data_IF_497296172200
#
_entry.id   IF_497296172200
#
_cell.length_a   1.000
_cell.length_b   1.000
_cell.length_c   1.000
_cell.angle_alpha   90.00
_cell.angle_beta   90.00
_cell.angle_gamma   90.00
#
_symmetry.space_group_name_H-M   'P 1'
#
loop_
_entity.id
_entity.type
_entity.pdbx_description
1 polymer ?
#
# COMPACT_ATOMS: atom_id res chain seq x y z
N UNK A 1 -12.53 -18.09 17.19
CA UNK A 1 -11.91 -17.97 15.65
C UNK A 1 -11.36 -19.26 15.79
N UNK A 2 -12.28 -20.41 15.19
CA UNK A 2 -11.52 -21.74 14.99
C UNK A 2 -10.24 -21.74 14.40
N UNK A 3 -8.99 -22.43 15.01
CA UNK A 3 -8.01 -22.95 14.12
C UNK A 3 -8.25 -23.70 12.84
N UNK A 4 -8.38 -23.60 11.92
CA UNK A 4 -8.74 -23.99 10.89
C UNK A 4 -7.12 -24.39 10.07
N UNK A 5 -6.95 -25.96 10.66
CA UNK A 5 -5.88 -26.99 9.97
C UNK A 5 -6.29 -26.98 8.52
N UNK A 6 -5.99 -25.76 7.50
CA UNK A 6 -5.75 -25.68 6.15
C UNK A 6 -4.98 -27.22 5.95
N UNK A 7 -5.66 -28.67 5.82
CA UNK A 7 -4.58 -30.05 5.37
C UNK A 7 -5.16 -29.59 3.80
N UNK A 8 -4.07 -29.58 2.56
CA UNK A 8 -4.59 -29.98 1.39
C UNK A 8 -5.12 -29.30 0.61
N UNK A 9 -5.89 -27.60 1.01
CA UNK A 9 -6.54 -27.43 0.54
C UNK A 9 -5.78 -25.64 0.09
N UNK A 10 -5.67 -25.17 -1.46
CA UNK A 10 -5.20 -24.18 -1.86
C UNK A 10 -6.12 -22.86 -1.34
N UNK A 11 -5.92 -21.73 -1.72
CA UNK A 11 -6.73 -20.46 -1.41
C UNK A 11 -6.46 -19.51 -2.11
N UNK A 12 -6.86 -18.62 -1.56
CA UNK A 12 -6.81 -16.94 -2.39
C UNK A 12 -6.93 -16.00 -1.04
N UNK A 13 -5.94 -14.84 -1.25
CA UNK A 13 -5.82 -13.98 0.00
C UNK A 13 -5.81 -12.66 -1.21
N UNK A 14 -6.60 -11.42 -0.87
CA UNK A 14 -6.85 -10.68 -1.75
C UNK A 14 -6.41 -9.31 -0.11
N UNK A 15 -5.33 -8.68 -0.89
CA UNK A 15 -4.55 -7.28 -0.09
C UNK A 15 -5.19 -5.77 -0.94
N UNK A 16 -6.49 -5.79 -0.54
CA UNK A 16 -6.87 -4.36 -1.18
C UNK A 16 -6.74 -2.90 -0.45
N UNK A 17 -7.32 -1.91 -1.53
CA UNK A 17 -7.06 -0.68 -0.36
C UNK A 17 -6.16 0.87 -1.89
N UNK A 18 -6.37 1.69 -1.31
CA UNK A 18 -6.09 2.95 -1.99
C UNK A 18 -4.36 3.35 -2.11
N UNK A 19 -4.06 4.02 -3.00
CA UNK A 19 -2.99 4.27 -2.66
C UNK A 19 -2.18 4.53 -1.44
N UNK A 20 -0.95 4.11 -1.13
CA UNK A 20 0.37 4.70 -0.04
C UNK A 20 -0.70 3.80 1.21
N UNK A 21 -1.60 2.88 1.33
CA UNK A 21 -1.96 2.35 2.00
C UNK A 21 -0.91 0.80 2.79
N UNK A 22 -0.04 0.70 1.77
CA UNK A 22 0.99 -0.09 2.60
C UNK A 22 0.86 -1.88 1.83
N UNK A 23 -0.24 -1.97 0.68
CA UNK A 23 -0.28 -3.14 0.09
C UNK A 23 0.89 -4.40 -0.40
N UNK A 24 2.12 -3.72 -1.22
CA UNK A 24 2.95 -4.18 -1.47
C UNK A 24 3.66 -4.72 -0.49
N UNK A 25 3.90 -4.19 0.60
CA UNK A 25 4.43 -4.18 1.81
C UNK A 25 3.94 -5.44 2.56
N UNK A 26 2.75 -4.90 2.75
CA UNK A 26 1.97 -6.92 3.09
C UNK A 26 2.43 -7.95 2.39
N UNK A 27 2.14 -7.57 0.90
CA UNK A 27 2.07 -8.57 -0.11
C UNK A 27 3.85 -9.27 0.58
N UNK A 28 4.55 -8.43 0.34
CA UNK A 28 5.91 -8.59 0.57
C UNK A 28 6.22 -9.45 2.15
N UNK A 29 6.22 -8.88 2.82
CA UNK A 29 6.12 -9.57 4.82
C UNK A 29 5.65 -10.88 4.12
N UNK A 30 4.13 -11.23 3.58
CA UNK A 30 3.45 -12.61 3.41
C UNK A 30 4.36 -13.18 2.52
N UNK A 31 5.40 -12.83 1.40
CA UNK A 31 5.70 -13.55 0.76
C UNK A 31 6.99 -14.56 1.48
N UNK A 32 7.78 -13.44 2.02
CA UNK A 32 9.26 -12.76 2.32
C UNK A 32 9.11 -14.71 3.93
N UNK A 33 7.85 -14.67 4.24
CA UNK A 33 7.53 -15.77 5.18
C UNK A 33 7.32 -16.87 4.74
N UNK A 34 6.74 -17.04 3.63
CA UNK A 34 6.46 -18.40 2.71
C UNK A 34 8.49 -18.69 2.20
N UNK A 35 8.75 -17.94 1.98
CA UNK A 35 10.20 -18.00 1.41
C UNK A 35 11.15 -18.54 2.77
N UNK A 36 10.79 -17.93 3.95
CA UNK A 36 11.34 -18.54 5.46
C UNK A 36 11.14 -19.93 5.67
N UNK A 37 9.96 -20.18 5.24
CA UNK A 37 9.22 -21.69 5.89
C UNK A 37 9.70 -22.56 5.02
N UNK A 38 10.60 -22.17 3.40
CA UNK A 38 11.29 -23.22 2.60
C UNK A 38 10.16 -23.02 1.77
N UNK A 39 8.96 -22.77 1.00
CA UNK A 39 8.28 -23.19 0.14
C UNK A 39 8.82 -21.97 -0.90
N UNK A 40 8.78 -22.82 -2.61
CA UNK A 40 8.51 -22.78 -3.47
C UNK A 40 7.96 -21.18 -3.84
N UNK A 41 7.96 -19.80 -3.96
CA UNK A 41 7.18 -18.41 -4.19
C UNK A 41 7.75 -18.25 -5.83
N UNK A 42 6.84 -17.68 -6.26
CA UNK A 42 6.40 -17.17 -7.67
C UNK A 42 5.58 -15.51 -7.39
N UNK A 43 6.62 -14.64 -7.94
CA UNK A 43 6.17 -13.68 -7.80
C UNK A 43 5.64 -12.92 -9.11
N UNK A 44 4.85 -12.22 -9.68
CA UNK A 44 4.32 -11.28 -10.59
C UNK A 44 4.30 -9.80 -10.53
N UNK A 45 4.27 -9.13 -11.46
CA UNK A 45 3.74 -7.87 -11.96
C UNK A 45 3.31 -7.65 -12.97
N UNK A 46 2.40 -6.35 -13.61
CA UNK A 46 2.29 -6.15 -14.62
C UNK A 46 3.02 -5.47 -15.65
N UNK A 47 3.58 -5.76 -17.02
CA UNK A 47 4.17 -5.08 -17.71
C UNK A 47 4.01 -3.32 -17.26
N UNK A 48 2.80 -3.06 -17.67
CA UNK A 48 2.43 -1.57 -17.31
C UNK A 48 3.04 -0.93 -15.86
N UNK A 49 3.52 -1.28 -15.21
CA UNK A 49 3.64 -0.86 -13.80
C UNK A 49 5.15 -0.66 -14.10
N UNK A 50 5.59 0.68 -14.29
CA UNK A 50 6.87 0.84 -14.85
C UNK A 50 7.43 1.86 -13.56
N UNK A 51 6.36 2.14 -12.48
CA UNK A 51 6.98 3.21 -11.47
C UNK A 51 7.88 3.29 -10.60
N UNK A 52 8.49 1.44 -10.28
CA UNK A 52 9.86 1.72 -9.44
C UNK A 52 10.96 0.64 -9.98
N UNK A 53 11.08 -0.53 -11.38
CA UNK A 53 12.02 -1.33 -11.40
C UNK A 53 11.31 -1.97 -12.05
N UNK A 54 12.13 -2.47 -13.43
CA UNK A 54 11.55 -3.64 -14.26
C UNK A 54 12.00 -4.83 -13.88
N UNK A 55 12.42 -5.47 -12.49
CA UNK A 55 13.08 -6.54 -12.39
C UNK A 55 11.91 -6.84 -10.73
N UNK A 56 11.78 -5.99 -9.89
CA UNK A 56 10.97 -5.94 -8.65
C UNK A 56 9.73 -5.58 -8.64
N UNK A 57 9.12 -5.58 -7.24
CA UNK A 57 8.45 -5.18 -6.41
C UNK A 57 9.03 -4.47 -5.57
N UNK A 58 8.61 -3.08 -5.55
CA UNK A 58 8.99 -2.17 -4.78
C UNK A 58 8.06 -1.66 -3.91
N UNK A 59 8.17 -1.98 -2.88
CA UNK A 59 7.33 -1.05 -1.63
C UNK A 59 7.73 0.26 -1.60
N UNK A 60 6.41 1.38 -0.82
CA UNK A 60 7.07 2.48 -0.71
C UNK A 60 7.99 2.90 0.23
N UNK A 61 8.22 1.63 1.20
CA UNK A 61 9.09 1.59 2.78
C UNK A 61 10.33 1.34 1.80
N UNK A 62 10.61 1.04 0.32
CA UNK A 62 12.10 0.54 -0.16
C UNK A 62 12.26 -1.16 0.13
N UNK A 63 11.24 -1.98 0.41
CA UNK A 63 11.10 -3.04 0.32
C UNK A 63 11.71 -3.76 -0.47
N UNK A 64 12.40 -4.83 -1.17
CA UNK A 64 12.58 -5.43 -2.29
C UNK A 64 12.06 -7.02 -2.56
N UNK A 65 11.19 -7.34 -3.83
CA UNK A 65 11.56 -8.70 -3.26
C UNK A 65 11.31 -9.25 -5.03
N UNK A 66 12.23 -9.93 -6.02
CA UNK A 66 12.54 -10.32 -6.95
C UNK A 66 10.93 -10.65 -7.50
N UNK A 67 10.96 -10.66 -8.75
CA UNK A 67 9.60 -10.55 -9.26
C UNK A 67 9.36 -10.67 -10.91
N UNK A 68 8.59 -11.41 -11.25
CA UNK A 68 8.39 -11.98 -12.87
C UNK A 68 7.47 -10.71 -13.51
N UNK A 69 8.26 -10.03 -14.68
CA UNK A 69 7.10 -8.74 -15.49
C UNK A 69 6.53 -10.06 -16.21
N UNK A 70 5.08 -9.78 -16.27
CA UNK A 70 4.45 -10.07 -17.21
C UNK A 70 2.91 -9.36 -18.08
N UNK A 71 2.74 -9.94 -19.14
CA UNK A 71 1.73 -9.17 -20.09
C UNK A 71 0.36 -9.72 -19.65
N UNK A 72 0.24 -10.71 -19.23
CA UNK A 72 -1.15 -11.64 -19.59
C UNK A 72 -1.20 -12.33 -18.09
N UNK A 73 -2.23 -12.90 -18.14
CA UNK A 73 -2.96 -13.90 -16.98
C UNK A 73 -2.63 -15.28 -17.24
N UNK A 74 -2.47 -15.56 -18.16
CA UNK A 74 -1.60 -17.24 -18.64
C UNK A 74 -0.48 -17.00 -18.50
N UNK A 75 0.39 -16.04 -18.57
CA UNK A 75 2.17 -16.07 -18.20
C UNK A 75 2.22 -16.62 -16.70
N UNK A 76 1.31 -15.52 -15.76
CA UNK A 76 1.37 -16.11 -14.24
C UNK A 76 0.77 -17.59 -14.36
N UNK A 77 0.14 -18.22 -14.96
CA UNK A 77 -0.52 -19.37 -14.37
C UNK A 77 0.71 -20.27 -15.41
N UNK A 78 1.36 -20.29 -16.07
CA UNK A 78 2.76 -20.69 -17.06
C UNK A 78 3.74 -20.98 -15.97
N UNK A 79 4.49 -19.88 -15.15
CA UNK A 79 5.28 -19.29 -14.41
C UNK A 79 5.04 -19.96 -13.12
N UNK A 80 3.69 -20.39 -12.62
CA UNK A 80 3.44 -21.42 -11.32
C UNK A 80 3.44 -22.59 -11.14
N UNK A 81 3.78 -23.11 -12.14
CA UNK A 81 3.37 -25.11 -12.11
C UNK A 81 4.29 -25.19 -10.93
N UNK A 82 5.57 -24.82 -10.71
CA UNK A 82 6.42 -25.34 -9.68
C UNK A 82 6.41 -24.63 -8.86
N UNK A 83 5.81 -23.93 -8.22
CA UNK A 83 5.69 -22.63 -6.92
C UNK A 83 4.36 -23.31 -6.17
N UNK A 84 4.71 -23.46 -4.73
CA UNK A 84 3.67 -22.90 -3.85
C UNK A 84 2.90 -22.30 -3.41
N UNK A 85 3.59 -20.62 -3.22
CA UNK A 85 2.71 -19.82 -3.21
C UNK A 85 3.44 -18.77 -4.41
N UNK A 86 2.33 -17.98 -4.99
CA UNK A 86 1.98 -16.97 -6.21
C UNK A 86 1.49 -16.04 -5.57
N UNK A 87 2.53 -14.74 -5.69
CA UNK A 87 2.32 -13.36 -5.38
C UNK A 87 1.83 -12.31 -6.54
N UNK A 88 0.87 -11.69 -6.65
CA UNK A 88 0.25 -10.73 -7.65
C UNK A 88 0.39 -9.61 -7.53
N UNK A 89 1.09 -8.26 -7.61
CA UNK A 89 1.00 -6.96 -7.41
C UNK A 89 0.33 -6.23 -8.53
N UNK A 90 -0.33 -5.09 -8.33
CA UNK A 90 -0.82 -3.95 -8.94
C UNK A 90 -1.86 -5.22 -9.68
N UNK A 91 -2.82 -6.30 -9.23
CA UNK A 91 -3.50 -6.86 -10.06
C UNK A 91 -4.78 -6.37 -10.81
N UNK A 92 -5.14 -5.22 -10.23
CA UNK A 92 -6.10 -4.13 -11.23
C UNK A 92 -5.45 -3.59 -12.78
N UNK A 93 -3.99 -4.06 -12.82
CA UNK A 93 -4.05 -4.00 -14.26
C UNK A 93 -4.07 -5.14 -15.23
N UNK A 94 -4.59 -6.30 -14.42
CA UNK A 94 -4.55 -7.33 -15.50
C UNK A 94 -6.36 -7.40 -15.84
N UNK A 95 -6.62 -8.43 -17.01
CA UNK A 95 -7.78 -8.63 -17.02
C UNK A 95 -8.45 -9.35 -16.14
N UNK A 96 -10.04 -9.28 -16.89
CA UNK A 96 -10.95 -10.70 -16.06
C UNK A 96 -10.12 -12.48 -15.56
N UNK A 97 -9.43 -12.14 -16.85
CA UNK A 97 -8.96 -13.81 -16.78
C UNK A 97 -8.18 -14.18 -15.98
N UNK A 98 -7.32 -13.02 -15.07
CA UNK A 98 -6.58 -12.95 -13.86
C UNK A 98 -7.89 -13.96 -12.71
N UNK A 99 -8.59 -13.76 -12.85
CA UNK A 99 -10.03 -14.85 -11.63
C UNK A 99 -9.90 -16.08 -11.90
N UNK A 100 -9.87 -16.45 -13.23
CA UNK A 100 -9.98 -17.31 -13.16
C UNK A 100 -8.49 -18.11 -13.53
N UNK A 101 -7.38 -17.33 -13.68
CA UNK A 101 -6.08 -18.20 -12.92
C UNK A 101 -5.93 -18.09 -11.74
N UNK A 102 -6.44 -17.15 -10.79
CA UNK A 102 -6.18 -17.30 -9.19
C UNK A 102 -7.21 -18.35 -8.85
N UNK A 103 -8.20 -18.99 -9.23
CA UNK A 103 -8.91 -19.78 -9.11
C UNK A 103 -8.72 -21.43 -9.17
N UNK A 104 -7.99 -21.22 -10.77
CA UNK A 104 -7.45 -22.27 -11.05
C UNK A 104 -6.24 -22.99 -10.49
N UNK A 105 -5.34 -22.04 -9.49
CA UNK A 105 -3.93 -22.06 -8.69
C UNK A 105 -4.64 -22.69 -7.65
N UNK A 106 -5.45 -21.97 -6.67
CA UNK A 106 -6.08 -22.04 -5.64
C UNK A 106 -6.64 -23.55 -5.72
N UNK A 107 -7.21 -24.25 -6.40
CA UNK A 107 -8.20 -25.22 -7.11
C UNK A 107 -6.73 -26.69 -7.22
N UNK A 108 -5.32 -26.45 -7.64
CA UNK A 108 -4.88 -26.93 -7.42
C UNK A 108 -3.35 -26.95 -6.28
N UNK A 109 -3.99 -26.47 -5.21
CA UNK A 109 -3.49 -26.67 -3.81
C UNK A 109 -2.53 -25.37 -3.53
N UNK A 110 -2.71 -24.29 -4.16
CA UNK A 110 -1.57 -23.51 -4.42
C UNK A 110 -2.01 -22.14 -3.34
N UNK A 111 -1.43 -21.60 -2.87
CA UNK A 111 -1.68 -20.35 -1.85
C UNK A 111 -1.60 -18.71 -2.71
N UNK A 112 -2.47 -18.30 -3.06
CA UNK A 112 -2.73 -17.38 -4.15
C UNK A 112 -2.61 -15.89 -3.43
N UNK A 113 -1.86 -15.01 -3.64
CA UNK A 113 -1.82 -13.47 -2.79
C UNK A 113 -1.81 -12.70 -3.68
N UNK A 114 -2.53 -12.07 -3.92
CA UNK A 114 -3.61 -11.19 -4.78
C UNK A 114 -3.35 -9.33 -4.05
N UNK A 115 -2.27 -8.78 -4.41
CA UNK A 115 -3.03 -7.23 -4.26
C UNK A 115 -3.00 -6.10 -5.57
N UNK A 116 -3.83 -5.25 -5.33
CA UNK A 116 -4.47 -4.19 -6.28
C UNK A 116 -4.99 -2.97 -5.24
N UNK A 117 -5.54 -2.14 -6.10
CA UNK A 117 -6.21 -0.93 -5.68
C UNK A 117 -7.43 -1.66 -6.14
N UNK A 118 -8.21 -1.37 -4.25
CA UNK A 118 -10.21 -1.59 -5.08
C UNK A 118 -10.87 -0.41 -5.82
N UNK A 119 -10.13 0.64 -5.65
CA UNK A 119 -10.77 1.79 -6.63
C UNK A 119 -10.34 2.26 -7.27
N UNK A 120 -10.64 2.74 -8.48
CA UNK A 120 -9.94 4.09 -9.60
C UNK A 120 -10.15 5.55 -8.37
N UNK A 121 -9.87 6.19 -9.36
CA UNK A 121 -9.68 8.15 -9.01
C UNK A 121 -10.87 8.69 -8.81
N UNK A 122 -11.39 7.77 -9.55
CA UNK A 122 -12.81 8.18 -9.12
C UNK A 122 -13.98 7.58 -8.16
N UNK A 123 -13.19 6.68 -7.65
CA UNK A 123 -13.75 5.61 -6.43
C UNK A 123 -14.68 5.11 -6.75
N UNK A 124 -14.61 4.40 -8.36
CA UNK A 124 -15.26 3.20 -8.93
C UNK A 124 -14.51 2.18 -8.33
N UNK A 125 -14.80 0.92 -8.64
CA UNK A 125 -14.03 0.01 -8.84
C UNK A 125 -13.53 -0.22 -9.80
N UNK A 126 -12.13 -0.73 -9.29
CA UNK A 126 -11.40 -1.32 -10.47
C UNK A 126 -11.18 -3.17 -10.53
N UNK A 127 -11.78 -2.93 -12.05
CA UNK A 127 -11.73 -4.33 -12.64
C UNK A 127 -10.10 -5.05 -12.41
N UNK A 128 -10.04 -6.09 -11.98
CA UNK A 128 -10.85 -7.31 -11.88
C UNK A 128 -10.92 -7.57 -10.00
N UNK A 129 -10.68 -6.61 -9.12
CA UNK A 129 -10.33 -6.61 -7.81
C UNK A 129 -11.80 -6.64 -7.06
N UNK A 130 -12.81 -6.89 -8.02
CA UNK A 130 -14.24 -6.77 -6.72
C UNK A 130 -14.28 -8.38 -6.88
N UNK A 131 -14.37 -8.90 -8.11
CA UNK A 131 -14.72 -10.68 -8.11
C UNK A 131 -13.60 -11.46 -7.53
N UNK A 132 -12.34 -10.57 -7.89
CA UNK A 132 -11.06 -11.49 -6.87
C UNK A 132 -11.84 -11.53 -5.15
N UNK A 133 -12.12 -10.15 -4.67
CA UNK A 133 -12.66 -10.23 -3.41
C UNK A 133 -14.06 -11.26 -2.98
N UNK A 134 -14.45 -11.57 -4.08
CA UNK A 134 -15.92 -11.90 -4.30
C UNK A 134 -15.79 -13.67 -4.04
N UNK A 135 -14.60 -14.24 -4.55
CA UNK A 135 -13.80 -15.91 -4.72
C UNK A 135 -12.77 -15.84 -3.58
N UNK A 136 -12.58 -14.90 -2.99
CA UNK A 136 -11.40 -14.83 -2.01
C UNK A 136 -11.95 -15.65 -0.20
N UNK A 137 -10.82 -16.64 0.12
CA UNK A 137 -10.97 -17.14 1.38
C UNK A 137 -10.63 -15.75 2.48
N UNK A 138 -9.48 -15.34 2.12
CA UNK A 138 -9.08 -13.85 2.96
C UNK A 138 -9.09 -13.11 2.05
N UNK A 139 -9.67 -11.75 2.96
CA UNK A 139 -9.70 -10.14 2.85
C UNK A 139 -9.01 -9.70 3.22
N UNK A 140 -8.41 -8.19 3.21
CA UNK A 140 -7.65 -7.59 4.15
C UNK A 140 -7.36 -6.14 3.16
N UNK A 141 -8.23 -5.34 3.86
CA UNK A 141 -8.69 -4.00 2.88
C UNK A 141 -7.85 -2.65 3.94
N UNK A 142 -6.48 -2.44 3.50
CA UNK A 142 -5.80 -1.97 4.36
C UNK A 142 -6.13 -0.34 3.94
N UNK A 143 -6.10 0.38 5.04
CA UNK A 143 -6.16 1.90 4.97
C UNK A 143 -4.85 2.59 4.94
N UNK A 144 -4.96 3.52 4.04
CA UNK A 144 -3.72 4.61 4.16
C UNK A 144 -4.20 5.77 5.55
N UNK A 145 -3.51 7.19 5.52
CA UNK A 145 -3.64 7.86 6.16
C UNK A 145 -4.38 9.10 5.30
N UNK A 146 -5.82 9.87 5.63
CA UNK A 146 -5.80 11.34 4.63
C UNK A 146 -5.10 12.26 5.51
N UNK A 147 -4.48 12.79 4.08
CA UNK A 147 -3.68 14.36 3.81
C UNK A 147 -4.17 15.03 4.47
N UNK A 148 -5.42 14.88 4.10
CA UNK A 148 -6.17 16.24 4.87
C UNK A 148 -6.18 16.14 5.91
N UNK A 149 -7.02 15.57 7.00
CA UNK A 149 -7.58 15.81 8.32
C UNK A 149 -7.05 14.57 9.25
N UNK A 150 -6.06 13.62 8.32
CA UNK A 150 -5.76 12.69 9.73
C UNK A 150 -6.22 11.14 9.63
N UNK A 151 -7.60 11.49 9.36
CA UNK A 151 -8.44 9.96 8.94
C UNK A 151 -8.39 8.56 8.36
N UNK A 152 -8.80 7.96 8.37
CA UNK A 152 -8.61 6.66 7.87
C UNK A 152 -8.57 6.67 6.45
N UNK A 153 -7.90 6.92 5.31
CA UNK A 153 -7.83 6.83 4.22
C UNK A 153 -8.80 5.37 3.35
N UNK A 154 -9.45 5.47 2.31
CA UNK A 154 -9.55 4.45 1.29
C UNK A 154 -10.13 5.16 0.20
N UNK A 155 -9.65 6.22 -0.33
CA UNK A 155 -10.00 6.71 -1.57
C UNK A 155 -8.62 7.12 -2.11
N UNK A 156 -8.24 7.06 -3.66
CA UNK A 156 -7.08 7.46 -4.38
C UNK A 156 -7.66 8.76 -4.56
N UNK A 157 -7.23 10.07 -4.79
CA UNK A 157 -7.60 11.29 -4.82
C UNK A 157 -6.64 11.21 -6.06
N UNK A 158 -7.04 11.76 -7.43
CA UNK A 158 -6.11 12.78 -8.18
C UNK A 158 -6.06 14.20 -8.12
N UNK A 159 -5.11 15.21 -8.22
CA UNK A 159 -5.20 16.17 -8.24
C UNK A 159 -4.69 17.12 -9.55
N UNK A 160 -5.03 16.79 -10.43
CA UNK A 160 -4.94 16.88 -11.73
C UNK A 160 -6.20 16.67 -12.79
N UNK A 161 -6.27 17.16 -13.64
CA UNK A 161 -7.61 16.86 -14.36
C UNK A 161 -7.56 16.53 -15.72
N UNK A 162 -6.93 14.78 -15.43
CA UNK A 162 -6.48 14.30 -16.85
C UNK A 162 -8.05 13.51 -17.19
N UNK A 163 -8.41 13.12 -18.00
CA UNK A 163 -9.23 11.60 -18.29
C UNK A 163 -8.94 10.46 -18.16
N UNK A 164 -7.72 10.11 -18.23
CA UNK A 164 -6.88 9.10 -18.26
C UNK A 164 -7.20 7.86 -16.93
N UNK A 165 -7.72 6.89 -17.58
CA UNK A 165 -7.90 6.19 -15.97
C UNK A 165 -6.54 5.66 -14.64
N UNK A 166 -5.55 6.14 -15.77
CA UNK A 166 -4.23 5.81 -14.97
C UNK A 166 -2.99 6.33 -15.41
N UNK A 167 -2.65 7.13 -14.52
CA UNK A 167 -1.47 8.11 -14.84
C UNK A 167 -0.33 7.61 -14.01
N UNK A 168 0.85 6.62 -14.74
CA UNK A 168 1.21 6.21 -14.26
C UNK A 168 3.22 7.23 -14.34
N UNK A 169 4.23 7.36 -13.19
CA UNK A 169 5.56 7.58 -12.74
C UNK A 169 5.07 9.69 -12.23
N UNK A 170 3.60 9.78 -11.79
CA UNK A 170 3.83 11.14 -10.73
C UNK A 170 2.64 10.44 -9.83
N UNK A 171 3.77 10.04 -8.94
CA UNK A 171 2.93 9.55 -7.16
C UNK A 171 2.51 10.85 -6.94
N UNK A 172 3.09 12.21 -7.29
CA UNK A 172 2.79 13.84 -6.95
C UNK A 172 1.42 14.21 -7.37
N UNK A 173 0.51 13.74 -8.05
CA UNK A 173 -0.54 13.50 -8.63
C UNK A 173 -1.82 12.83 -7.61
N UNK A 174 -1.46 12.39 -7.10
CA UNK A 174 -2.46 11.53 -5.86
C UNK A 174 -1.86 11.70 -4.36
N UNK A 175 -3.66 11.34 -3.63
CA UNK A 175 -3.60 11.57 -3.23
C UNK A 175 -4.14 10.55 -2.11
N UNK A 176 -4.15 9.92 -1.02
CA UNK A 176 -4.99 9.32 0.36
C UNK A 176 -6.04 10.17 0.63
N UNK A 177 -7.57 10.08 0.12
CA UNK A 177 -8.04 10.79 1.17
C UNK A 177 -9.17 9.80 2.37
N UNK A 178 -10.03 10.43 3.20
CA UNK A 178 -11.06 9.62 3.88
C UNK A 178 -12.15 9.93 2.99
N UNK A 179 -13.02 9.14 3.56
CA UNK A 179 -14.64 9.38 3.24
C UNK A 179 -15.29 10.56 2.88
N UNK A 180 -14.81 11.51 4.20
CA UNK A 180 -15.41 13.00 4.11
C UNK A 180 -14.82 13.98 2.97
N UNK A 181 -13.84 13.72 2.73
CA UNK A 181 -12.71 14.71 2.56
C UNK A 181 -11.67 14.24 0.66
N UNK A 182 -12.84 13.19 0.33
CA UNK A 182 -12.81 13.04 -1.01
C UNK A 182 -14.00 13.23 -1.67
N UNK A 183 -13.79 14.13 -3.07
CA UNK A 183 -14.14 14.52 -3.48
C UNK A 183 -14.32 13.96 -5.26
N UNK A 184 -15.11 13.14 -5.42
CA UNK A 184 -15.12 12.45 -7.22
C UNK A 184 -14.92 13.74 -8.40
N UNK A 185 -14.25 13.45 -8.72
CA UNK A 185 -13.45 14.26 -10.80
C UNK A 185 -14.98 14.81 -11.10
N UNK A 186 -15.40 15.66 -10.87
CA UNK A 186 -16.66 16.37 -11.97
C UNK A 186 -17.90 16.27 -11.00
N UNK A 187 -17.76 15.84 -9.61
CA UNK A 187 -18.72 16.29 -8.64
C UNK A 187 -17.96 17.80 -7.61
N UNK A 188 -18.40 19.00 -8.22
CA UNK A 188 -17.92 20.32 -7.41
C UNK A 188 -18.93 20.77 -5.96
N UNK A 189 -19.41 19.55 -5.45
CA UNK A 189 -20.21 19.99 -4.09
C UNK A 189 -19.64 19.60 -3.09
N UNK A 190 -19.47 20.78 -2.05
CA UNK A 190 -18.54 19.89 -0.67
C UNK A 190 -20.10 19.36 0.00
N UNK A 191 -19.71 17.97 0.70
CA UNK A 191 -20.39 17.00 1.69
C UNK A 191 -20.91 18.26 2.24
N UNK A 192 -22.11 18.37 2.50
CA UNK A 192 -23.70 19.63 3.29
C UNK A 192 -22.78 19.15 5.07
N UNK A 193 -22.32 18.40 5.49
CA UNK A 193 -22.24 17.71 6.74
C UNK A 193 -21.25 18.55 7.51
N UNK A 194 -20.99 19.63 7.84
CA UNK A 194 -20.19 20.11 9.27
C UNK A 194 -20.23 19.72 10.20
N UNK A 195 -19.88 18.60 10.38
CA UNK A 195 -19.24 17.61 11.72
C UNK A 195 -18.11 18.57 12.34
N UNK A 196 -18.62 19.35 13.54
CA UNK A 196 -17.85 20.22 14.43
C UNK A 196 -16.32 18.96 14.31
N UNK A 197 -15.69 20.13 14.00
CA UNK A 197 -13.87 20.12 14.70
C UNK A 197 -13.64 19.06 15.85
N UNK A 198 -12.77 18.01 16.06
CA UNK A 198 -12.60 17.60 17.39
C UNK A 198 -11.76 18.60 17.93
N UNK A 199 -12.07 18.80 19.39
CA UNK A 199 -11.32 20.10 20.00
C UNK A 199 -10.09 19.79 20.01
N UNK A 200 -9.12 20.86 19.63
CA UNK A 200 -7.51 20.73 19.73
C UNK A 200 -6.81 19.64 20.90
N UNK A 201 -5.83 18.58 21.04
CA UNK A 201 -5.62 18.10 21.69
C UNK A 201 -4.68 19.23 22.81
N UNK A 202 -5.23 19.25 24.03
CA UNK A 202 -4.19 20.10 25.23
C UNK A 202 -3.11 19.94 24.58
N UNK A 203 -2.03 20.86 24.43
CA UNK A 203 -0.40 20.83 24.12
C UNK A 203 0.21 20.13 25.44
N UNK A 204 -0.02 18.84 25.30
CA UNK A 204 1.01 18.40 26.05
C UNK A 204 2.43 17.89 25.50
N UNK A 205 3.01 19.34 25.73
CA UNK A 205 4.53 19.74 25.32
C UNK A 205 4.90 20.53 27.10
N UNK A 206 4.65 19.52 28.07
CA UNK A 206 5.72 19.79 29.00
C UNK A 206 6.93 19.82 28.95
N UNK A 207 7.89 20.74 27.90
CA UNK A 207 9.25 21.16 28.29
C UNK A 207 9.61 20.86 29.66
N UNK A 208 10.35 19.66 29.81
CA UNK A 208 11.25 19.87 30.59
C UNK A 208 12.39 20.74 31.16
N UNK A 209 12.02 21.37 32.47
CA UNK A 209 12.97 22.36 32.90
C UNK A 209 14.34 22.01 33.12
N UNK A 210 14.80 22.93 31.99
CA UNK A 210 16.10 22.93 31.56
C UNK A 210 16.98 24.27 32.85
N UNK A 211 17.74 23.46 33.99
CA UNK A 211 18.44 23.82 34.62
C UNK A 211 19.50 25.24 34.19
N UNK A 212 18.98 26.59 34.66
CA UNK A 212 19.85 27.92 33.67
C UNK A 212 21.25 27.70 34.20
N UNK A 213 21.75 27.63 32.99
CA UNK A 213 23.27 27.81 32.96
C UNK A 213 23.60 29.47 33.76
N UNK A 214 24.81 29.53 34.09
CA UNK A 214 25.27 30.35 34.70
C UNK A 214 26.47 31.08 33.96
N UNK A 215 26.50 32.35 33.43
CA UNK A 215 27.32 32.62 32.41
C UNK A 215 28.09 32.34 33.65
N UNK A 216 29.67 32.60 33.28
CA UNK A 216 31.04 33.07 33.64
C UNK A 216 31.49 33.95 33.57
N UNK A 217 32.14 35.04 34.76
CA UNK A 217 32.28 36.24 34.88
C UNK A 217 33.37 36.26 34.33
N UNK A 218 33.78 37.14 33.45
CA UNK A 218 35.38 37.33 32.53
C UNK A 218 35.91 38.14 33.61
N UNK A 219 37.00 37.71 34.02
CA UNK A 219 37.86 38.20 34.47
C UNK A 219 38.74 39.23 34.12
N UNK A 220 39.10 39.86 34.13
CA UNK A 220 39.85 41.22 33.52
C UNK A 220 40.86 41.05 33.89
N UNK A 221 42.08 40.82 33.16
CA UNK A 221 44.05 40.58 33.60
C UNK A 221 44.39 41.92 33.09
N UNK A 222 45.05 42.48 34.38
CA UNK A 222 45.61 43.84 34.66
C UNK A 222 47.23 43.27 33.93
N UNK A 223 47.59 44.04 32.83
CA UNK A 223 48.74 44.23 32.48
C UNK A 223 50.24 44.47 33.06
N UNK A 224 51.18 43.21 33.26
CA UNK A 224 52.37 42.73 33.23
C UNK A 224 53.33 43.98 33.27
N UNK A 225 54.20 44.75 34.03
CA UNK A 225 54.76 45.89 33.47
C UNK A 225 55.93 45.20 33.10
N UNK A 226 56.92 45.05 32.07
CA UNK A 226 58.10 45.49 32.01
C UNK A 226 59.58 46.14 33.00
N UNK A 227 60.12 44.71 33.51
CA UNK A 227 61.62 45.25 34.09
C UNK A 227 62.59 44.39 33.41
#
# INVERSE_FOLDING_TARGET
MFPIIQRNVGWIEVICGCMFSGKSEELIRRLKRATIARQKVAIFKPKIDTRYSEDHIVSHSEAKIPSQVVESAEEIWKGSLESHVVGIDEAQFFDRDLVSVCMKLANMGKRVIVAGLDMDYRGEPFEPIPQLLAVAEYITKIQAICVVCGNPATFTYRTIEDPERVVIGAENIYEARCRNCFIPPGEREQPLFHFASPPARPNTAGKPDQPEKKKPKLKQQKPKKKK
#
